data_IF_015981500407
#
_entry.id   IF_015981500407
#
_cell.length_a   1.000
_cell.length_b   1.000
_cell.length_c   1.000
_cell.angle_alpha   90.00
_cell.angle_beta   90.00
_cell.angle_gamma   90.00
#
_symmetry.space_group_name_H-M   'P 1'
#
loop_
_entity.id
_entity.type
_entity.pdbx_description
1 polymer ?
#
# COMPACT_ATOMS: atom_id res chain seq x y z
N UNK A 1 -45.56 0.43 -2.49
CA UNK A 1 -44.30 -0.38 -1.83
C UNK A 1 -43.34 -1.33 -2.69
N UNK A 2 -44.04 -2.57 -3.26
CA UNK A 2 -43.43 -3.25 -4.44
C UNK A 2 -42.13 -2.48 -4.82
N UNK A 3 -42.82 -1.32 -5.95
CA UNK A 3 -41.93 -0.83 -6.69
C UNK A 3 -40.79 0.20 -5.89
N UNK A 4 -40.97 0.17 -4.58
CA UNK A 4 -39.88 1.19 -3.68
C UNK A 4 -39.04 0.12 -3.67
N UNK A 5 -39.19 -0.79 -3.16
CA UNK A 5 -38.23 -1.98 -2.94
C UNK A 5 -37.49 -2.17 -4.06
N UNK A 6 -38.45 -3.03 -5.18
CA UNK A 6 -37.79 -3.27 -6.18
C UNK A 6 -36.27 -2.30 -6.56
N UNK A 7 -36.67 -0.98 -6.70
CA UNK A 7 -36.19 0.15 -7.38
C UNK A 7 -34.37 -0.08 -6.02
N UNK A 8 -34.82 -0.32 -4.61
CA UNK A 8 -33.77 -0.13 -4.14
C UNK A 8 -33.24 -1.60 -3.69
N UNK A 9 -33.23 -2.27 -4.06
CA UNK A 9 -32.83 -3.76 -4.20
C UNK A 9 -32.09 -3.74 -5.42
N UNK A 10 -32.61 -3.36 -6.19
CA UNK A 10 -31.59 -3.10 -7.22
C UNK A 10 -30.64 -1.79 -7.59
N UNK A 11 -30.48 -0.99 -7.11
CA UNK A 11 -30.03 0.11 -6.67
C UNK A 11 -28.51 -0.42 -5.87
N UNK A 12 -28.70 -0.99 -4.21
CA UNK A 12 -28.25 -1.79 -3.65
C UNK A 12 -27.28 -2.69 -3.84
N UNK A 13 -28.21 -3.78 -4.97
CA UNK A 13 -26.91 -4.84 -5.59
C UNK A 13 -26.02 -4.18 -6.51
N UNK A 14 -26.35 -3.41 -7.81
CA UNK A 14 -25.85 -2.74 -8.50
C UNK A 14 -24.53 -1.88 -7.85
N UNK A 15 -24.97 -1.31 -7.04
CA UNK A 15 -23.28 -0.53 -6.25
C UNK A 15 -22.89 -1.46 -5.33
N UNK A 16 -22.93 -2.26 -4.46
CA UNK A 16 -22.51 -3.41 -3.83
C UNK A 16 -21.46 -4.33 -5.23
N UNK A 17 -21.99 -4.30 -6.31
CA UNK A 17 -21.22 -5.03 -7.54
C UNK A 17 -20.22 -4.50 -7.74
N UNK A 18 -20.43 -3.55 -7.90
CA UNK A 18 -19.51 -2.27 -8.89
C UNK A 18 -18.47 -1.79 -7.45
N UNK A 19 -18.87 -1.63 -6.48
CA UNK A 19 -18.07 -1.02 -5.38
C UNK A 19 -17.25 -1.93 -4.18
N UNK A 20 -17.75 -3.37 -4.22
CA UNK A 20 -17.48 -3.91 -3.07
C UNK A 20 -16.82 -5.24 -3.48
N UNK A 21 -17.77 -5.82 -4.13
CA UNK A 21 -17.53 -7.51 -4.89
C UNK A 21 -18.01 -7.51 -6.73
N UNK A 22 -17.05 -7.06 -7.69
CA UNK A 22 -17.04 -7.16 -8.58
C UNK A 22 -16.79 -8.46 -9.43
N UNK A 23 -17.98 -9.82 -9.01
CA UNK A 23 -17.91 -11.06 -9.58
C UNK A 23 -17.48 -11.00 -11.17
N UNK A 24 -17.63 -9.84 -12.08
CA UNK A 24 -16.91 -10.19 -13.18
C UNK A 24 -16.23 -9.84 -13.48
N UNK A 25 -15.20 -9.63 -12.79
CA UNK A 25 -13.83 -9.11 -12.68
C UNK A 25 -13.09 -9.96 -12.39
N UNK A 26 -12.36 -10.65 -13.52
CA UNK A 26 -10.98 -11.90 -12.84
C UNK A 26 -9.86 -11.18 -12.50
N UNK A 27 -9.92 -11.73 -11.21
CA UNK A 27 -7.85 -11.23 -11.03
C UNK A 27 -7.67 -12.39 -10.30
N UNK A 28 -6.27 -12.32 -10.66
CA UNK A 28 -5.28 -13.28 -9.98
C UNK A 28 -5.57 -13.15 -8.25
N UNK A 29 -5.46 -14.32 -7.72
CA UNK A 29 -5.31 -14.49 -6.51
C UNK A 29 -3.71 -15.62 -5.99
N UNK A 30 -3.10 -15.15 -5.27
CA UNK A 30 -2.03 -15.48 -4.93
C UNK A 30 -2.28 -16.39 -2.89
N UNK A 31 -1.70 -16.87 -2.82
CA UNK A 31 -1.82 -17.60 -1.37
C UNK A 31 -0.53 -17.54 -0.76
N UNK A 32 -0.55 -16.90 0.63
CA UNK A 32 0.11 -16.76 1.56
C UNK A 32 0.00 -17.89 2.74
N UNK A 33 0.95 -18.97 3.05
CA UNK A 33 1.10 -19.79 4.08
C UNK A 33 0.46 -18.56 5.27
N UNK A 34 -0.16 -19.07 6.16
CA UNK A 34 -0.83 -18.43 7.49
C UNK A 34 0.41 -18.28 8.32
N UNK A 35 1.65 -18.75 8.67
CA UNK A 35 2.58 -18.31 9.52
C UNK A 35 3.45 -17.23 8.61
N UNK A 36 3.38 -17.24 7.78
CA UNK A 36 4.49 -16.28 6.91
C UNK A 36 3.42 -14.93 7.09
N UNK A 37 2.39 -15.14 6.65
CA UNK A 37 1.22 -13.90 6.70
C UNK A 37 1.15 -13.06 8.01
N UNK A 38 1.38 -14.16 9.05
CA UNK A 38 1.54 -13.13 10.14
C UNK A 38 2.62 -12.42 10.49
N UNK A 39 3.59 -12.54 9.82
CA UNK A 39 4.77 -12.08 10.21
C UNK A 39 5.08 -10.81 9.32
N UNK A 40 4.27 -11.50 7.97
CA UNK A 40 4.42 -10.09 7.19
C UNK A 40 3.15 -8.92 7.60
N UNK A 41 2.64 -9.45 8.40
CA UNK A 41 1.35 -8.51 9.49
C UNK A 41 1.81 -7.51 10.18
N UNK A 42 3.12 -8.21 10.79
CA UNK A 42 3.62 -7.91 12.48
C UNK A 42 4.72 -7.18 12.04
N UNK A 43 4.12 -5.84 11.62
CA UNK A 43 5.45 -4.96 11.31
C UNK A 43 6.19 -4.08 12.73
N UNK A 44 5.84 -4.25 13.84
CA UNK A 44 6.10 -3.83 15.10
C UNK A 44 6.85 -4.69 15.48
N UNK A 45 7.42 -5.84 15.42
CA UNK A 45 8.26 -6.79 15.62
C UNK A 45 9.20 -7.22 14.43
N UNK A 46 8.94 -7.09 13.43
CA UNK A 46 9.89 -7.81 12.08
C UNK A 46 10.32 -6.06 11.21
N UNK A 47 9.86 -5.29 11.19
CA UNK A 47 9.86 -4.15 10.17
C UNK A 47 11.81 -3.88 10.09
N UNK A 48 12.19 -3.83 11.58
CA UNK A 48 13.82 -3.21 11.31
C UNK A 48 14.33 -4.50 11.23
N UNK A 49 14.35 -5.52 10.96
CA UNK A 49 14.56 -6.63 10.87
C UNK A 49 14.60 -7.22 9.33
N UNK A 50 13.23 -6.79 8.54
CA UNK A 50 13.00 -6.87 7.18
C UNK A 50 13.76 -5.82 6.30
N UNK A 51 14.44 -4.67 7.22
CA UNK A 51 14.87 -3.39 6.58
C UNK A 51 16.14 -3.83 6.42
N UNK A 52 17.17 -4.51 7.46
CA UNK A 52 17.95 -5.12 7.27
C UNK A 52 18.28 -6.18 5.75
N UNK A 53 17.67 -7.12 6.30
CA UNK A 53 17.31 -8.57 5.02
C UNK A 53 17.23 -7.35 3.31
N UNK A 54 15.88 -6.14 3.36
CA UNK A 54 15.97 -5.47 2.29
C UNK A 54 17.59 -5.02 1.76
N UNK A 55 17.76 -3.91 2.61
CA UNK A 55 19.10 -3.43 2.54
C UNK A 55 20.14 -4.52 1.69
N UNK A 56 20.33 -5.37 2.31
CA UNK A 56 21.09 -6.73 1.84
C UNK A 56 21.49 -7.46 0.24
N UNK A 57 19.74 -7.90 0.39
CA UNK A 57 19.46 -8.28 -0.83
C UNK A 57 18.65 -7.71 -1.86
N UNK A 58 17.76 -6.72 -1.25
CA UNK A 58 17.61 -5.97 -2.82
C UNK A 58 17.68 -4.58 -3.18
N UNK A 59 18.58 -3.61 -2.63
CA UNK A 59 18.74 -2.15 -2.19
C UNK A 59 19.62 -2.38 -3.16
N UNK A 60 20.77 -3.44 -3.71
CA UNK A 60 21.37 -3.45 -4.92
C UNK A 60 20.75 -2.91 -6.37
N UNK A 61 19.45 -3.54 -6.53
CA UNK A 61 19.00 -2.80 -7.52
C UNK A 61 17.41 -1.99 -7.11
N UNK A 62 16.60 -2.13 -6.09
CA UNK A 62 15.73 -1.72 -6.29
C UNK A 62 15.76 -0.06 -4.61
N UNK A 63 14.97 0.88 -4.98
CA UNK A 63 14.82 1.85 -4.31
C UNK A 63 13.70 1.80 -3.18
N UNK A 64 13.88 2.09 -2.06
CA UNK A 64 12.16 2.67 -0.80
C UNK A 64 12.47 3.61 -0.60
N UNK A 65 12.32 4.63 -1.81
CA UNK A 65 12.52 6.34 -1.67
C UNK A 65 11.93 6.96 -0.69
N UNK A 66 10.46 6.63 0.12
CA UNK A 66 9.63 7.10 0.77
C UNK A 66 10.36 6.85 2.63
N UNK A 67 11.55 6.05 2.22
CA UNK A 67 11.99 5.33 3.48
C UNK A 67 13.77 6.33 3.71
N UNK A 68 13.96 6.90 2.33
CA UNK A 68 15.40 7.46 1.78
C UNK A 68 16.62 5.94 1.84
N UNK A 69 15.99 5.17 1.54
CA UNK A 69 16.92 3.98 0.60
C UNK A 69 16.94 4.15 -0.83
N UNK A 70 17.83 4.23 -1.09
CA UNK A 70 18.33 4.44 -2.82
C UNK A 70 18.98 3.14 -2.66
N UNK A 71 19.09 2.92 -4.39
CA UNK A 71 20.61 1.60 -4.90
C UNK A 71 21.23 1.77 -4.14
N UNK A 72 22.01 0.69 -3.62
CA UNK A 72 23.14 0.87 -3.46
C UNK A 72 24.59 1.78 -3.97
N UNK A 73 24.22 2.18 -5.35
CA UNK A 73 25.52 2.68 -6.00
C UNK A 73 25.25 4.66 -5.37
N UNK A 74 24.06 4.48 -5.44
CA UNK A 74 23.47 5.79 -5.08
C UNK A 74 24.06 6.15 -3.78
N UNK A 75 23.47 5.15 -2.64
CA UNK A 75 23.73 5.12 -1.22
C UNK A 75 24.86 5.63 -0.89
N UNK A 76 25.60 4.62 -1.74
CA UNK A 76 27.50 5.31 -1.59
C UNK A 76 28.03 5.93 -2.47
N UNK A 77 26.84 7.08 -2.86
CA UNK A 77 27.57 8.59 -3.72
C UNK A 77 27.88 9.73 -2.85
N UNK A 78 28.52 10.39 -2.30
CA UNK A 78 28.70 11.42 -1.60
C UNK A 78 27.81 12.81 -1.80
N UNK A 79 26.71 12.61 -2.87
CA UNK A 79 26.14 13.82 -3.83
C UNK A 79 24.96 13.09 -3.31
N UNK A 80 24.58 11.86 -2.32
CA UNK A 80 23.38 11.70 -1.66
C UNK A 80 23.24 12.60 -0.86
N UNK A 81 24.58 13.08 0.37
CA UNK A 81 24.61 14.11 1.40
C UNK A 81 24.18 15.04 1.30
N UNK A 82 24.62 15.66 0.16
CA UNK A 82 24.58 17.17 -0.10
C UNK A 82 22.93 17.80 -0.53
N UNK A 83 22.59 16.56 -1.68
CA UNK A 83 21.29 16.72 -2.35
C UNK A 83 20.10 16.00 -0.94
N UNK A 84 20.47 15.81 0.20
CA UNK A 84 19.88 15.84 1.29
C UNK A 84 19.88 16.36 2.35
N UNK A 85 20.37 17.03 2.08
CA UNK A 85 20.73 18.66 2.89
C UNK A 85 19.92 19.83 2.12
N UNK A 86 20.07 19.61 0.97
CA UNK A 86 19.20 20.64 0.24
C UNK A 86 17.52 20.58 0.29
N UNK A 87 17.37 18.88 -0.13
CA UNK A 87 15.66 18.94 -1.07
C UNK A 87 15.13 18.36 0.27
N UNK A 88 16.10 17.66 1.47
CA UNK A 88 15.10 17.11 2.67
C UNK A 88 15.54 15.57 2.85
N UNK A 89 15.70 14.58 3.83
CA UNK A 89 15.70 13.33 3.40
C UNK A 89 15.29 12.45 2.49
N UNK A 90 13.96 12.90 2.25
CA UNK A 90 13.75 12.16 0.40
C UNK A 90 14.08 13.10 -0.65
N UNK A 91 14.39 12.77 -1.41
CA UNK A 91 14.73 13.42 -2.57
C UNK A 91 13.44 13.12 -3.73
N UNK A 92 13.05 14.56 -4.44
CA UNK A 92 12.52 15.21 -5.28
C UNK A 92 12.59 13.78 -6.70
N UNK A 93 11.95 13.32 -7.14
CA UNK A 93 11.49 12.16 -8.37
C UNK A 93 12.60 12.80 -9.05
N UNK A 94 12.52 13.74 -9.59
CA UNK A 94 12.93 14.46 -11.15
C UNK A 94 14.72 14.72 -10.64
N UNK A 95 14.73 15.33 -9.25
CA UNK A 95 16.57 15.23 -8.83
C UNK A 95 16.94 14.59 -8.57
N UNK A 96 16.43 12.70 -8.06
CA UNK A 96 16.87 11.97 -8.31
C UNK A 96 17.38 11.23 -9.67
N UNK A 97 16.63 11.22 -10.77
CA UNK A 97 16.08 10.71 -11.69
C UNK A 97 17.43 11.56 -12.54
N UNK A 98 16.88 12.76 -12.35
CA UNK A 98 18.41 13.36 -13.05
C UNK A 98 19.69 13.44 -12.43
N UNK A 99 20.33 13.32 -11.11
CA UNK A 99 21.81 13.65 -10.40
C UNK A 99 22.34 11.63 -10.81
N UNK A 100 21.43 11.01 -10.62
CA UNK A 100 21.76 9.22 -10.48
C UNK A 100 21.70 8.78 -11.82
N UNK A 101 21.00 9.80 -13.00
CA UNK A 101 20.79 9.25 -14.14
C UNK A 101 21.53 7.71 -14.64
N UNK A 102 22.94 8.13 -14.49
CA UNK A 102 24.45 7.21 -14.84
C UNK A 102 24.36 5.59 -14.00
N UNK A 103 23.62 5.61 -13.23
CA UNK A 103 23.29 4.36 -12.09
C UNK A 103 22.07 3.61 -12.56
N UNK A 104 21.20 4.94 -12.76
CA UNK A 104 19.69 4.40 -13.14
C UNK A 104 19.75 3.45 -14.59
N UNK A 105 20.70 4.27 -15.43
CA UNK A 105 20.96 3.36 -16.86
C UNK A 105 21.96 2.54 -17.10
N UNK A 106 22.44 2.18 -15.87
CA UNK A 106 23.60 0.97 -15.82
C UNK A 106 22.39 -0.15 -15.48
N UNK A 107 22.09 -0.18 -14.72
CA UNK A 107 20.55 -0.95 -14.16
C UNK A 107 19.67 -1.68 -15.40
N UNK A 108 19.39 -0.36 -16.12
CA UNK A 108 18.54 -0.11 -17.40
C UNK A 108 19.29 -0.89 -18.38
N UNK A 109 20.42 -0.97 -18.98
CA UNK A 109 21.25 -1.51 -19.79
C UNK A 109 21.11 -3.45 -19.05
N UNK A 110 21.60 -3.47 -18.05
CA UNK A 110 21.69 -4.61 -17.73
C UNK A 110 20.14 -5.65 -17.00
N UNK A 111 19.26 -4.91 -17.32
CA UNK A 111 17.63 -5.46 -16.81
C UNK A 111 16.65 -4.84 -18.02
N UNK A 112 17.12 -3.98 -19.36
CA UNK A 112 16.50 -3.78 -20.57
C UNK A 112 14.94 -2.66 -19.47
N UNK A 113 15.10 -2.56 -18.35
CA UNK A 113 14.53 -1.28 -17.86
C UNK A 113 14.79 -1.19 -15.76
N UNK A 114 14.65 -0.23 -15.80
CA UNK A 114 15.32 0.31 -14.42
C UNK A 114 14.13 -0.64 -13.61
N UNK A 115 14.72 -1.03 -12.89
CA UNK A 115 13.89 -1.66 -11.42
C UNK A 115 13.32 -0.42 -10.70
N UNK A 116 11.65 -0.74 -10.62
CA UNK A 116 11.17 0.25 -9.44
C UNK A 116 11.17 0.22 -8.52
N UNK A 117 10.80 1.39 -8.15
CA UNK A 117 10.73 1.98 -6.44
C UNK A 117 9.52 1.25 -6.02
N UNK A 118 10.01 1.33 -4.49
CA UNK A 118 9.33 -0.13 -3.93
C UNK A 118 8.53 0.95 -2.75
N UNK A 119 8.34 2.28 -2.88
CA UNK A 119 8.09 2.79 -1.49
C UNK A 119 6.56 2.72 -1.47
N UNK A 120 5.73 2.13 -2.59
CA UNK A 120 4.19 2.43 -2.78
C UNK A 120 3.90 0.84 -2.94
N UNK A 121 4.85 -0.31 -3.33
CA UNK A 121 4.54 -1.54 -4.11
C UNK A 121 3.54 -2.72 -3.11
N UNK A 122 3.46 -1.93 -1.79
CA UNK A 122 2.94 -2.83 -0.87
C UNK A 122 1.18 -2.56 -1.12
N UNK A 123 1.26 -1.38 -1.24
CA UNK A 123 -0.70 -0.79 -1.51
C UNK A 123 -0.95 -1.32 -3.14
N UNK A 124 -0.18 -1.38 -3.80
CA UNK A 124 -0.50 -1.73 -5.10
C UNK A 124 -0.56 -3.30 -4.78
N UNK A 125 0.10 -3.94 -4.61
CA UNK A 125 0.10 -5.60 -4.94
C UNK A 125 -0.64 -6.13 -3.70
N UNK A 126 -0.03 -5.85 -2.80
CA UNK A 126 -0.54 -6.85 -1.26
C UNK A 126 0.37 -7.93 -1.08
N UNK A 127 0.01 -8.11 -0.10
CA UNK A 127 1.25 -8.73 0.82
C UNK A 127 1.58 -10.39 -0.37
N UNK A 128 0.37 -10.84 -0.66
CA UNK A 128 0.11 -12.42 -1.05
C UNK A 128 0.89 -12.33 -2.35
N UNK A 129 0.96 -11.28 -3.38
CA UNK A 129 1.60 -10.57 -4.60
C UNK A 129 2.83 -11.44 -4.17
N UNK A 130 3.62 -10.23 -3.31
CA UNK A 130 4.67 -9.49 -3.30
C UNK A 130 5.80 -11.02 -2.57
N UNK A 131 5.20 -11.53 -1.91
CA UNK A 131 5.50 -12.47 -1.41
C UNK A 131 5.95 -13.62 -2.58
N UNK A 132 4.75 -14.31 -2.82
CA UNK A 132 5.00 -15.47 -4.51
C UNK A 132 5.89 -14.89 -5.74
N UNK A 133 5.93 -13.38 -5.69
CA UNK A 133 6.56 -12.72 -6.79
C UNK A 133 8.49 -12.95 -6.11
N UNK A 134 8.25 -12.09 -5.07
CA UNK A 134 9.66 -12.18 -4.50
C UNK A 134 10.50 -13.56 -4.30
N UNK A 135 9.90 -14.32 -3.92
CA UNK A 135 10.26 -16.29 -4.15
C UNK A 135 10.30 -16.86 -5.32
N UNK A 136 9.62 -16.69 -6.52
CA UNK A 136 9.22 -17.13 -7.85
C UNK A 136 9.20 -15.74 -8.64
N UNK A 137 9.86 -14.94 -9.02
CA UNK A 137 9.72 -14.05 -10.31
C UNK A 137 8.82 -14.49 -11.26
N UNK A 138 9.69 -15.39 -12.10
CA UNK A 138 9.23 -15.99 -13.33
C UNK A 138 8.32 -16.82 -13.10
N UNK A 139 7.28 -17.33 -12.14
CA UNK A 139 6.33 -18.34 -12.16
C UNK A 139 5.04 -17.02 -12.17
N UNK A 140 5.05 -15.74 -11.26
CA UNK A 140 4.63 -15.02 -11.21
C UNK A 140 4.13 -14.28 -12.13
N UNK A 141 5.27 -13.69 -13.11
CA UNK A 141 5.63 -13.01 -14.49
C UNK A 141 6.83 -13.39 -15.23
N UNK A 142 6.03 -14.42 -15.74
CA UNK A 142 6.97 -14.81 -17.23
C UNK A 142 7.52 -13.64 -17.81
N UNK A 143 8.86 -14.08 -18.02
CA UNK A 143 9.73 -13.36 -19.04
C UNK A 143 10.40 -12.15 -18.04
N UNK A 144 9.99 -11.68 -16.71
CA UNK A 144 10.51 -10.72 -15.99
C UNK A 144 12.90 -10.64 -15.59
N UNK A 145 13.29 -9.69 -16.07
CA UNK A 145 14.31 -9.76 -15.67
C UNK A 145 15.25 -9.79 -14.20
N UNK A 146 13.88 -9.71 -13.29
CA UNK A 146 14.11 -9.56 -12.19
C UNK A 146 14.39 -11.25 -11.38
N UNK A 147 15.76 -11.65 -10.92
CA UNK A 147 16.68 -12.53 -10.53
C UNK A 147 15.99 -13.52 -9.52
N UNK A 148 15.68 -14.87 -9.09
CA UNK A 148 14.77 -15.59 -7.65
C UNK A 148 15.85 -15.64 -6.82
N UNK A 149 16.10 -14.14 -6.12
CA UNK A 149 16.99 -13.50 -4.93
C UNK A 149 16.86 -14.03 -3.87
N UNK A 150 15.03 -14.35 -3.33
CA UNK A 150 14.64 -14.93 -1.63
C UNK A 150 14.65 -16.18 -2.32
N UNK A 151 14.86 -17.09 -3.13
CA UNK A 151 14.38 -18.57 -3.27
C UNK A 151 14.83 -19.38 -2.21
N UNK A 152 13.59 -19.98 -1.53
CA UNK A 152 13.79 -20.69 -0.55
C UNK A 152 13.74 -19.90 0.56
N UNK A 153 13.63 -18.85 0.84
CA UNK A 153 13.85 -18.03 1.84
C UNK A 153 11.99 -17.43 2.41
N UNK A 154 11.81 -17.85 2.80
CA UNK A 154 10.24 -17.65 2.83
C UNK A 154 9.90 -17.08 4.43
N UNK A 155 9.94 -17.15 5.40
CA UNK A 155 10.84 -16.48 6.36
C UNK A 155 10.92 -14.84 6.22
N UNK A 156 12.26 -15.17 5.66
CA UNK A 156 12.85 -13.65 5.38
C UNK A 156 12.25 -12.31 4.43
N UNK A 157 11.75 -13.45 2.97
CA UNK A 157 10.62 -12.47 2.29
C UNK A 157 9.55 -11.90 3.35
N UNK A 158 9.02 -12.52 4.30
CA UNK A 158 7.49 -12.12 4.65
C UNK A 158 8.05 -10.96 5.66
N UNK A 159 9.66 -11.49 6.41
CA UNK A 159 9.89 -9.94 6.74
C UNK A 159 10.34 -8.90 5.96
N UNK A 160 10.40 -8.67 4.87
CA UNK A 160 11.04 -7.84 4.06
C UNK A 160 9.56 -6.96 3.47
N UNK A 161 9.05 -8.17 3.39
CA UNK A 161 7.39 -7.57 3.13
C UNK A 161 6.45 -6.67 4.41
N UNK A 162 6.74 -6.97 5.83
CA UNK A 162 6.42 -6.46 6.80
C UNK A 162 7.42 -4.89 6.64
N UNK A 163 8.84 -4.92 6.42
CA UNK A 163 9.22 -3.52 5.92
C UNK A 163 8.30 -2.85 5.16
N UNK A 164 8.08 -3.56 3.52
CA UNK A 164 7.51 -2.26 2.97
C UNK A 164 6.30 -2.22 3.32
N UNK A 165 5.38 -3.24 3.89
CA UNK A 165 3.97 -2.62 4.41
C UNK A 165 4.15 -1.50 5.40
N UNK A 166 5.42 -1.37 6.61
CA UNK A 166 5.69 -0.26 7.24
C UNK A 166 5.72 1.24 6.80
N UNK A 167 6.87 1.12 5.58
CA UNK A 167 6.50 2.42 4.54
C UNK A 167 5.69 2.99 3.93
N UNK A 168 4.72 1.81 3.20
CA UNK A 168 3.81 2.22 3.04
C UNK A 168 2.35 2.05 3.29
N UNK A 169 2.38 2.24 5.07
CA UNK A 169 0.87 2.22 5.37
C UNK A 169 1.36 2.96 6.68
N UNK A 170 0.62 3.70 7.50
CA UNK A 170 0.34 4.65 8.43
C UNK A 170 0.84 3.59 10.00
N UNK A 171 1.30 3.92 11.04
CA UNK A 171 1.56 2.90 11.81
C UNK A 171 0.47 2.22 12.50
N UNK A 172 0.15 0.86 13.68
CA UNK A 172 -0.95 0.54 14.07
C UNK A 172 -1.63 1.36 14.80
N UNK A 173 -0.80 2.55 15.65
CA UNK A 173 -1.14 3.43 16.99
C UNK A 173 -2.10 4.09 15.90
N UNK A 174 -1.62 5.08 14.69
CA UNK A 174 -2.02 5.96 14.17
C UNK A 174 -3.65 5.21 13.09
N UNK A 175 -3.45 3.87 12.88
CA UNK A 175 -4.58 3.49 12.29
C UNK A 175 -5.60 3.13 13.43
N UNK A 176 -5.26 3.08 14.18
CA UNK A 176 -6.14 2.70 15.21
C UNK A 176 -7.05 4.02 16.37
N UNK A 177 -6.31 5.28 15.75
CA UNK A 177 -6.84 6.58 16.05
C UNK A 177 -7.76 6.87 14.85
N UNK A 178 -7.17 6.85 13.39
CA UNK A 178 -8.58 6.85 12.60
C UNK A 178 -9.85 6.06 12.25
N UNK A 179 -9.37 4.97 13.09
CA UNK A 179 -10.81 4.36 13.24
C UNK A 179 -11.91 4.81 13.83
N UNK A 180 -10.96 5.01 15.18
CA UNK A 180 -12.02 5.70 16.49
C UNK A 180 -12.68 6.99 15.81
N UNK A 181 -11.75 7.61 15.35
CA UNK A 181 -12.11 8.84 14.43
C UNK A 181 -13.33 8.78 13.72
N UNK A 182 -13.10 7.96 12.66
CA UNK A 182 -14.05 7.63 11.89
C UNK A 182 -15.09 7.06 12.52
N UNK A 183 -15.30 6.48 13.59
CA UNK A 183 -16.63 5.71 13.91
C UNK A 183 -17.25 7.01 14.88
N UNK A 184 -16.58 7.83 15.28
CA UNK A 184 -16.80 8.88 16.04
C UNK A 184 -17.38 10.10 14.91
N UNK A 185 -17.00 10.24 13.91
CA UNK A 185 -17.63 11.17 13.46
C UNK A 185 -18.72 10.28 12.22
N UNK A 186 -18.78 9.06 12.32
CA UNK A 186 -20.13 8.42 11.37
C UNK A 186 -21.13 8.49 12.26
N UNK A 187 -21.02 8.46 13.89
CA UNK A 187 -21.29 8.60 15.14
C UNK A 187 -22.37 9.62 15.16
N UNK A 188 -21.90 10.86 15.47
CA UNK A 188 -21.93 11.88 15.23
C UNK A 188 -22.79 12.64 14.14
N UNK A 189 -22.51 12.52 13.04
CA UNK A 189 -23.37 12.48 11.62
C UNK A 189 -25.08 11.80 11.96
N UNK A 190 -24.67 10.98 12.16
CA UNK A 190 -26.42 9.79 12.61
C UNK A 190 -27.12 10.80 13.64
N UNK A 191 -26.11 11.36 14.51
CA UNK A 191 -27.02 11.29 15.25
C UNK A 191 -27.72 12.94 15.19
N UNK A 192 -26.52 13.99 14.46
CA UNK A 192 -27.30 15.39 14.61
C UNK A 192 -28.02 15.04 12.82
N UNK A 193 -28.54 14.03 12.25
CA UNK A 193 -29.50 13.30 11.49
C UNK A 193 -30.50 13.45 12.04
N UNK A 194 -31.06 12.76 12.84
CA UNK A 194 -31.90 12.24 14.19
C UNK A 194 -32.41 13.41 14.50
N UNK A 195 -31.59 14.12 14.82
CA UNK A 195 -31.83 15.41 15.93
C UNK A 195 -32.26 16.70 14.75
N UNK A 196 -31.92 16.78 13.68
CA UNK A 196 -32.26 17.57 12.97
C UNK A 196 -33.77 16.74 12.05
N UNK A 197 -33.95 15.45 11.96
CA UNK A 197 -35.24 15.13 11.35
C UNK A 197 -36.32 15.06 13.04
N UNK A 198 -36.16 15.21 13.98
CA UNK A 198 -36.89 15.33 14.89
C UNK A 198 -37.13 17.10 15.25
N UNK A 199 -36.37 17.94 15.05
CA UNK A 199 -36.10 19.14 14.93
C UNK A 199 -37.36 19.87 14.00
N UNK A 200 -37.29 19.48 12.93
CA UNK A 200 -38.29 19.36 11.10
C UNK A 200 -39.51 18.89 11.87
N UNK A 201 -39.70 17.92 12.55
CA UNK A 201 -40.96 17.78 12.74
C UNK A 201 -41.47 18.52 13.71
N UNK A 202 -41.39 19.04 14.56
CA UNK A 202 -41.52 19.99 15.48
C UNK A 202 -41.74 21.33 15.06
N UNK A 203 -41.05 21.98 13.62
CA UNK A 203 -41.29 23.47 13.20
C UNK A 203 -42.94 22.93 12.32
N UNK A 204 -43.00 21.77 11.71
CA UNK A 204 -43.91 22.04 10.33
C UNK A 204 -45.24 21.57 11.37
N UNK A 205 -45.13 20.91 13.05
CA UNK A 205 -46.62 20.67 13.73
C UNK A 205 -46.56 22.04 13.71
N UNK A 206 -45.54 23.43 14.33
CA UNK A 206 -46.24 24.64 14.84
C UNK A 206 -46.60 25.27 13.96
N UNK A 207 -46.23 24.70 12.72
CA UNK A 207 -47.24 25.65 11.20
C UNK A 207 -48.10 24.92 10.72
N UNK A 208 -48.46 24.19 11.67
CA UNK A 208 -49.94 23.47 11.50
C UNK A 208 -50.02 23.12 9.68
N UNK A 209 -48.43 22.53 8.99
CA UNK A 209 -48.47 22.00 8.09
C UNK A 209 -48.33 20.25 8.01
N UNK A 210 -48.37 19.44 9.34
CA UNK A 210 -48.78 18.06 9.80
C UNK A 210 -49.89 18.10 10.74
#
# INVERSE_FOLDING_TARGET
MIKTIFFTVIIVLFFYIIWINNIFAHRETYEMPSQYAKIASDVKSYAKEGKQLFEQNCQACHSVRYDAVYISSVQANPKLKTLQEKYGKVLPRDVYEAVFHEDLMALKESFGKVPPDLSTMYLVKGKEYLFNFTLEPQKVLPGTSMPPVMAGRPEETAKIIAYLKSVSEPSPEEKNKRVLMGVGTIAYLVVMGVLLWLWRGKILKRMGLH
#
